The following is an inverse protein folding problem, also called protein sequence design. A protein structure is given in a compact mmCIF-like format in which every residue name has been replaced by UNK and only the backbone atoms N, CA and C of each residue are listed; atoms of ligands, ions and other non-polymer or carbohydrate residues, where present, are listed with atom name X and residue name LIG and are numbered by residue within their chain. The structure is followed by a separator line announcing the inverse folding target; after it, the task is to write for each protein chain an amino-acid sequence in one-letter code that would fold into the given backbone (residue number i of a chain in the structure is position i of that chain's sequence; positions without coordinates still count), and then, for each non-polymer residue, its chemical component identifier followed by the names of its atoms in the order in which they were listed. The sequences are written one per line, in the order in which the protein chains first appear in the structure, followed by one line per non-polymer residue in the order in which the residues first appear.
data_IF_889960789260
#
_entry.id   IF_889960789260
#
_cell.length_a   1.000
_cell.length_b   1.000
_cell.length_c   1.000
_cell.angle_alpha   90.00
_cell.angle_beta   90.00
_cell.angle_gamma   90.00
#
_symmetry.space_group_name_H-M   'P 1'
#
loop_
_entity.id
_entity.type
_entity.pdbx_description
1 polymer ?
#
# COMPACT_ATOMS: atom_id res chain seq x y z
N UNK A 1 -63.75 17.51 -8.79
CA UNK A 1 -62.51 18.36 -9.01
C UNK A 1 -61.39 17.68 -8.28
N UNK A 2 -60.21 16.84 -8.91
CA UNK A 2 -59.26 16.23 -8.70
C UNK A 2 -58.14 17.20 -7.55
N UNK A 3 -57.78 16.55 -6.72
CA UNK A 3 -56.55 17.58 -5.89
C UNK A 3 -55.86 16.61 -5.98
N UNK A 4 -54.38 16.94 -5.66
CA UNK A 4 -53.28 15.84 -5.13
C UNK A 4 -52.61 15.09 -6.64
N UNK A 5 -52.40 15.92 -7.47
CA UNK A 5 -51.15 15.49 -8.66
C UNK A 5 -49.72 16.51 -8.37
N UNK A 6 -50.01 18.04 -7.72
CA UNK A 6 -48.92 18.62 -7.79
C UNK A 6 -48.15 18.73 -6.03
N UNK A 7 -48.01 17.83 -5.95
CA UNK A 7 -47.26 17.93 -4.50
C UNK A 7 -45.80 16.89 -4.53
N UNK A 8 -45.57 16.54 -5.54
CA UNK A 8 -43.87 15.88 -5.96
C UNK A 8 -43.15 16.64 -6.90
N UNK A 9 -42.97 17.85 -6.61
CA UNK A 9 -42.13 18.53 -7.49
C UNK A 9 -40.94 19.64 -6.40
N UNK A 10 -40.75 19.27 -5.06
CA UNK A 10 -40.10 20.33 -4.38
C UNK A 10 -39.30 19.23 -2.86
N UNK A 11 -38.54 18.80 -3.14
CA UNK A 11 -37.40 18.06 -2.07
C UNK A 11 -36.09 17.23 -2.71
N UNK A 12 -35.41 18.45 -3.46
CA UNK A 12 -33.91 17.66 -3.87
C UNK A 12 -32.95 18.77 -3.66
N UNK A 13 -33.02 20.01 -3.22
CA UNK A 13 -31.73 21.45 -3.71
C UNK A 13 -31.18 21.38 -2.32
N UNK A 14 -30.25 20.34 -1.53
CA UNK A 14 -29.25 20.62 -0.41
C UNK A 14 -27.86 19.67 -0.64
N UNK A 15 -27.77 18.82 -1.34
CA UNK A 15 -26.88 18.22 -1.66
C UNK A 15 -25.88 18.00 -2.35
N UNK A 16 -25.92 18.43 -3.31
CA UNK A 16 -25.17 18.75 -4.63
C UNK A 16 -23.65 19.04 -4.55
N UNK A 17 -23.56 19.98 -3.51
CA UNK A 17 -21.91 20.27 -2.91
C UNK A 17 -21.24 19.29 -2.67
N UNK A 18 -21.37 18.48 -1.49
CA UNK A 18 -20.95 17.45 -0.76
C UNK A 18 -20.83 16.79 -2.21
N UNK A 19 -22.02 16.13 -2.64
CA UNK A 19 -21.57 14.87 -3.78
C UNK A 19 -21.18 15.47 -4.86
N UNK A 20 -20.38 16.64 -5.28
CA UNK A 20 -19.79 16.89 -6.68
C UNK A 20 -18.37 16.94 -6.02
N UNK A 21 -18.16 17.59 -4.66
CA UNK A 21 -16.73 17.12 -4.17
C UNK A 21 -16.27 15.81 -3.89
N UNK A 22 -17.09 15.18 -3.57
CA UNK A 22 -16.39 13.20 -3.39
C UNK A 22 -16.52 12.79 -4.50
N UNK A 23 -17.22 13.12 -5.84
CA UNK A 23 -16.90 12.60 -7.44
C UNK A 23 -15.57 13.69 -8.08
N UNK A 24 -15.54 14.66 -7.34
CA UNK A 24 -13.90 15.18 -8.00
C UNK A 24 -12.58 14.23 -7.10
N UNK A 25 -12.68 14.26 -6.11
CA UNK A 25 -11.63 13.29 -4.86
C UNK A 25 -11.76 12.17 -5.57
N UNK A 26 -12.51 11.29 -6.00
CA UNK A 26 -13.15 10.00 -6.32
C UNK A 26 -11.89 9.78 -7.74
N UNK A 27 -12.50 10.70 -8.95
CA UNK A 27 -12.22 11.03 -9.97
C UNK A 27 -10.30 10.93 -10.05
N UNK A 28 -9.89 12.28 -9.17
CA UNK A 28 -8.62 12.22 -8.70
C UNK A 28 -8.06 11.07 -8.38
N UNK A 29 -8.19 10.43 -7.90
CA UNK A 29 -7.38 9.36 -6.63
C UNK A 29 -7.92 7.99 -7.95
N UNK A 30 -8.41 7.53 -8.77
CA UNK A 30 -8.75 7.20 -9.39
C UNK A 30 -7.95 7.25 -10.89
N UNK A 31 -7.73 8.61 -11.07
CA UNK A 31 -6.25 8.51 -12.06
C UNK A 31 -5.21 8.53 -11.92
N UNK A 32 -4.76 8.65 -10.44
CA UNK A 32 -3.79 8.37 -9.50
C UNK A 32 -3.17 6.52 -9.34
N UNK A 33 -4.01 6.16 -9.06
CA UNK A 33 -4.16 4.99 -9.23
C UNK A 33 -4.07 4.11 -10.37
N UNK A 34 -4.66 4.51 -11.78
CA UNK A 34 -4.26 4.09 -13.12
C UNK A 34 -2.90 4.47 -13.03
N UNK A 35 -2.28 5.66 -13.09
CA UNK A 35 -1.12 5.93 -13.12
C UNK A 35 -0.36 5.15 -12.51
N UNK A 36 -0.73 4.87 -11.41
CA UNK A 36 0.30 3.82 -10.36
C UNK A 36 0.53 2.30 -10.95
N UNK A 37 -0.39 1.96 -11.39
CA UNK A 37 -0.85 0.63 -11.65
C UNK A 37 0.22 0.60 -12.99
N UNK A 38 -0.51 1.40 -14.15
CA UNK A 38 0.65 1.40 -15.28
C UNK A 38 2.00 1.44 -15.19
N UNK A 39 2.54 2.47 -14.14
CA UNK A 39 4.16 2.52 -13.99
C UNK A 39 4.43 1.23 -13.38
N UNK A 40 3.53 0.22 -12.67
CA UNK A 40 3.92 -0.96 -11.83
C UNK A 40 4.09 -1.88 -13.01
N UNK A 41 3.21 -1.74 -14.20
CA UNK A 41 2.98 -3.12 -15.49
C UNK A 41 4.47 -2.68 -15.90
N UNK A 42 4.76 -0.90 -16.46
CA UNK A 42 5.15 -1.20 -17.46
C UNK A 42 7.14 -1.42 -16.60
N UNK A 43 7.20 -1.23 -15.59
CA UNK A 43 8.37 -1.92 -14.50
C UNK A 43 8.29 -3.67 -15.05
N UNK A 44 7.48 -4.38 -15.00
CA UNK A 44 7.67 -5.64 -15.32
C UNK A 44 8.56 -5.82 -16.66
N UNK A 45 9.09 -5.26 -17.49
CA UNK A 45 9.58 -5.70 -18.70
C UNK A 45 10.82 -4.90 -18.41
N UNK A 46 11.72 -4.55 -17.26
CA UNK A 46 12.30 -3.53 -17.39
C UNK A 46 13.79 -4.27 -16.44
N UNK A 47 14.83 -4.42 -17.21
CA UNK A 47 16.18 -5.22 -16.66
C UNK A 47 16.79 -4.29 -15.11
N UNK A 48 16.82 -5.46 -14.19
CA UNK A 48 17.40 -5.18 -12.98
C UNK A 48 18.83 -3.69 -13.02
N UNK A 49 17.87 -2.93 -12.55
CA UNK A 49 19.11 -1.61 -12.32
C UNK A 49 18.56 -0.39 -11.64
N UNK A 50 19.09 0.76 -11.52
CA UNK A 50 19.04 1.78 -10.66
C UNK A 50 17.77 2.53 -11.29
N UNK A 51 17.00 2.19 -12.16
CA UNK A 51 16.09 2.84 -12.89
C UNK A 51 14.74 1.75 -12.32
N UNK A 52 14.87 0.39 -11.76
CA UNK A 52 13.82 -0.33 -11.28
C UNK A 52 13.91 0.35 -9.60
N UNK A 53 14.65 0.48 -9.11
CA UNK A 53 14.72 0.89 -7.55
C UNK A 53 14.29 2.26 -8.08
N UNK A 54 14.20 3.18 -8.77
CA UNK A 54 13.74 4.32 -8.43
C UNK A 54 12.04 4.31 -9.33
N UNK A 55 11.63 3.96 -9.86
CA UNK A 55 10.24 3.03 -10.45
C UNK A 55 9.52 2.48 -8.70
N UNK A 56 10.12 1.73 -8.20
CA UNK A 56 9.92 1.21 -6.78
C UNK A 56 9.32 2.31 -6.16
N UNK A 57 10.79 2.81 -5.69
CA UNK A 57 10.30 4.10 -4.77
C UNK A 57 9.13 4.94 -5.31
N UNK A 58 9.22 5.43 -6.83
CA UNK A 58 7.92 6.42 -6.95
C UNK A 58 6.70 5.47 -6.82
N UNK A 59 6.43 4.21 -6.77
CA UNK A 59 5.06 3.32 -6.86
C UNK A 59 4.89 3.91 -5.62
N UNK A 60 5.35 3.66 -4.21
CA UNK A 60 5.49 3.60 -3.13
C UNK A 60 5.07 5.14 -2.73
N UNK A 61 5.84 6.08 -3.26
CA UNK A 61 5.43 7.29 -2.66
C UNK A 61 4.11 7.96 -3.19
N UNK A 62 3.53 7.36 -4.51
CA UNK A 62 2.73 7.77 -4.95
C UNK A 62 1.32 7.17 -4.04
N UNK A 63 1.71 5.72 -3.46
CA UNK A 63 0.52 4.84 -2.77
C UNK A 63 0.18 5.89 -1.46
N UNK A 64 1.95 6.41 -0.34
CA UNK A 64 1.18 7.27 0.59
C UNK A 64 0.68 8.46 -0.17
N UNK A 65 0.83 8.95 -0.93
CA UNK A 65 0.66 10.59 -1.23
C UNK A 65 -1.18 10.52 -1.75
N UNK A 66 -0.90 9.25 -1.88
CA UNK A 66 -3.04 8.79 -2.55
C UNK A 66 -3.98 8.15 -0.91
N UNK A 67 -2.67 7.85 -0.05
CA UNK A 67 -3.37 7.26 0.86
C UNK A 67 -3.60 8.90 2.27
N UNK A 68 -2.74 9.82 1.79
CA UNK A 68 -3.07 11.20 2.59
C UNK A 68 -4.16 12.03 2.16
N UNK A 69 -3.67 12.34 0.66
CA UNK A 69 -4.80 12.68 0.54
C UNK A 69 -6.61 12.28 0.52
N UNK A 70 -6.58 10.68 0.76
CA UNK A 70 -7.81 10.02 0.96
C UNK A 70 -8.30 10.24 2.51
N UNK A 71 -7.45 10.55 3.58
CA UNK A 71 -7.66 11.03 4.94
C UNK A 71 -7.72 12.45 5.00
N UNK A 72 -7.29 13.10 4.46
CA UNK A 72 -7.18 14.60 4.42
C UNK A 72 -8.48 14.81 3.96
N UNK A 73 -9.42 14.57 2.49
CA UNK A 73 -10.50 15.21 1.62
C UNK A 73 -11.77 14.14 2.06
N UNK A 74 -11.75 12.76 2.32
CA UNK A 74 -12.93 12.27 3.00
C UNK A 74 -13.24 12.22 4.23
N UNK A 75 -12.35 12.75 5.03
CA UNK A 75 -12.65 12.91 6.28
C UNK A 75 -13.03 14.70 6.23
N UNK A 76 -13.69 15.17 5.25
CA UNK A 76 -14.22 17.23 5.38
C UNK A 76 -12.66 17.71 6.55
N UNK A 77 -11.26 17.34 6.14
CA UNK A 77 -10.79 18.52 7.01
C UNK A 77 -10.14 19.88 6.62
N UNK A 78 -10.82 20.26 5.97
CA UNK A 78 -10.35 21.91 5.49
C UNK A 78 -10.79 22.96 5.98
N UNK A 79 -11.88 22.71 6.79
CA UNK A 79 -12.39 24.66 7.49
C UNK A 79 -12.78 23.86 8.92
N UNK A 80 -13.63 22.50 9.38
CA UNK A 80 -14.21 22.10 10.69
C UNK A 80 -13.67 21.37 11.67
N UNK A 81 -12.30 21.35 11.57
CA UNK A 81 -11.83 20.04 11.48
C UNK A 81 -10.47 19.56 13.14
N UNK A 82 -10.09 20.22 13.14
CA UNK A 82 -9.06 20.00 14.52
C UNK A 82 -9.29 19.54 15.25
N UNK A 83 -10.88 18.75 15.87
CA UNK A 83 -11.17 18.01 16.50
C UNK A 83 -11.07 16.41 15.95
N UNK A 84 -12.12 16.62 14.50
CA UNK A 84 -11.71 15.59 13.86
C UNK A 84 -10.94 14.32 13.43
N UNK A 85 -9.41 15.73 13.20
CA UNK A 85 -8.26 15.13 12.90
C UNK A 85 -7.55 14.44 14.01
N UNK A 86 -7.40 14.70 15.48
CA UNK A 86 -7.15 14.31 16.62
C UNK A 86 -7.74 12.96 16.93
N UNK A 87 -9.24 12.85 16.40
CA UNK A 87 -9.49 10.88 16.12
C UNK A 87 -9.33 10.19 15.60
N UNK A 88 -8.75 10.55 14.40
CA UNK A 88 -7.98 9.82 13.44
C UNK A 88 -6.53 10.03 13.38
N UNK A 89 -5.69 11.00 13.89
CA UNK A 89 -4.58 10.66 14.36
C UNK A 89 -3.92 10.37 15.50
N UNK A 90 -4.95 10.13 16.20
CA UNK A 90 -4.70 9.35 17.37
C UNK A 90 -4.14 7.81 17.42
N UNK A 91 -5.58 6.97 16.80
CA UNK A 91 -5.32 5.80 16.40
C UNK A 91 -4.71 5.64 15.78
N UNK A 92 -3.85 6.54 14.28
CA UNK A 92 -2.90 5.85 13.65
C UNK A 92 -1.61 5.92 14.77
N UNK A 93 -1.18 6.78 15.39
CA UNK A 93 -0.03 6.56 15.76
C UNK A 93 -0.18 5.78 16.77
N UNK A 94 -1.07 5.55 17.58
CA UNK A 94 -1.03 4.46 18.85
C UNK A 94 -0.97 2.95 17.93
N UNK A 95 -1.43 2.94 16.51
CA UNK A 95 -0.79 2.06 15.83
C UNK A 95 0.37 2.08 15.08
N UNK A 96 1.31 2.71 14.87
CA UNK A 96 2.09 3.19 14.31
C UNK A 96 3.41 2.57 15.80
N UNK A 97 2.90 3.36 16.48
CA UNK A 97 3.67 2.80 18.26
C UNK A 97 3.26 1.43 18.49
N UNK A 98 2.21 0.83 18.23
CA UNK A 98 2.37 -0.61 18.98
C UNK A 98 3.65 -1.60 17.60
N UNK A 99 3.55 -1.60 16.30
CA UNK A 99 4.13 -2.38 15.40
C UNK A 99 5.44 -2.01 15.93
N UNK A 100 5.70 -0.37 16.37
CA UNK A 100 7.59 -0.71 16.68
C UNK A 100 7.61 -1.35 18.14
N UNK A 101 6.40 -1.21 19.13
CA UNK A 101 6.61 -2.23 20.11
C UNK A 101 6.94 -3.56 20.05
N UNK A 102 5.91 -4.20 19.32
CA UNK A 102 6.16 -5.55 19.01
C UNK A 102 7.12 -5.52 18.13
N UNK A 103 7.42 -4.72 17.54
CA UNK A 103 8.86 -5.61 16.83
C UNK A 103 10.22 -5.25 17.76
N UNK A 104 10.06 -4.29 18.58
CA UNK A 104 11.14 -4.77 19.81
C UNK A 104 11.00 -5.70 20.82
N UNK A 105 9.65 -5.77 20.97
CA UNK A 105 9.78 -7.07 21.21
C UNK A 105 9.89 -8.70 20.70
N UNK A 106 9.36 -8.75 19.57
CA UNK A 106 9.90 -9.60 18.51
C UNK A 106 11.46 -9.76 18.75
N UNK A 107 11.94 -8.82 18.44
CA UNK A 107 13.65 -8.79 18.33
C UNK A 107 14.06 -9.27 19.76
N UNK A 108 13.67 -8.81 20.73
CA UNK A 108 14.37 -9.55 21.99
C UNK A 108 13.99 -10.89 21.97
N UNK A 109 12.68 -11.34 21.72
CA UNK A 109 12.05 -12.63 21.87
C UNK A 109 12.74 -13.85 21.02
N UNK A 110 13.56 -13.01 19.72
CA UNK A 110 14.36 -13.90 18.55
C UNK A 110 15.91 -14.19 19.35
N UNK A 111 16.30 -12.46 20.00
CA UNK A 111 17.30 -12.52 20.20
C UNK A 111 18.02 -14.25 21.78
N UNK A 112 16.87 -14.37 22.66
CA UNK A 112 16.33 -14.98 23.42
C UNK A 112 16.58 -16.67 23.23
N UNK A 113 15.39 -16.47 22.55
CA UNK A 113 15.43 -17.74 21.40
C UNK A 113 16.72 -18.48 20.85
N UNK A 114 17.71 -17.15 19.92
CA UNK A 114 18.77 -17.54 19.09
C UNK A 114 19.87 -17.97 20.80
N UNK A 115 20.14 -17.36 22.06
CA UNK A 115 21.07 -17.50 22.81
C UNK A 115 21.02 -19.02 23.36
N UNK A 116 19.65 -18.68 23.52
CA UNK A 116 19.36 -20.31 24.56
C UNK A 116 19.02 -21.83 23.72
N UNK A 117 18.84 -21.82 22.47
CA UNK A 117 18.78 -23.11 22.20
C UNK A 117 19.50 -23.53 20.63
N UNK A 118 21.32 -23.15 20.77
CA UNK A 118 22.07 -23.48 19.55
C UNK A 118 21.64 -24.14 18.44
N UNK A 119 20.77 -25.51 18.68
CA UNK A 119 20.46 -26.26 17.48
C UNK A 119 19.30 -25.66 16.67
N UNK A 120 18.75 -24.49 17.01
CA UNK A 120 17.29 -23.74 16.10
C UNK A 120 18.51 -22.67 15.39
N UNK A 121 19.80 -22.09 15.58
CA UNK A 121 20.85 -21.00 14.70
C UNK A 121 21.10 -21.95 13.66
N UNK A 122 21.56 -23.12 13.49
CA UNK A 122 22.21 -23.97 12.95
C UNK A 122 21.13 -24.38 12.12
N UNK A 123 20.15 -24.82 11.93
CA UNK A 123 18.76 -24.93 11.14
C UNK A 123 18.78 -23.57 10.46
N UNK A 124 18.36 -22.65 10.91
CA UNK A 124 18.14 -21.31 10.20
C UNK A 124 18.94 -21.10 9.60
N UNK A 125 20.08 -21.15 9.47
CA UNK A 125 21.28 -20.56 9.10
C UNK A 125 21.80 -21.86 7.63
N UNK A 126 21.51 -22.96 7.96
CA UNK A 126 21.84 -23.97 7.18
C UNK A 126 20.77 -23.96 6.15
N UNK A 127 19.26 -23.62 6.70
CA UNK A 127 17.78 -23.16 5.32
C UNK A 127 17.65 -22.44 4.57
N UNK A 128 18.99 -21.51 5.06
CA UNK A 128 18.95 -20.09 4.49
C UNK A 128 19.76 -20.21 3.80
N UNK A 129 21.13 -20.82 3.48
CA UNK A 129 22.29 -21.27 2.79
C UNK A 129 21.65 -22.38 1.56
N UNK A 130 21.07 -23.38 1.94
CA UNK A 130 20.26 -24.74 1.13
C UNK A 130 19.07 -23.63 -0.29
N UNK A 131 18.75 -22.96 0.52
CA UNK A 131 17.44 -21.77 -0.07
C UNK A 131 18.34 -21.01 -1.48
N UNK A 132 20.01 -20.30 -0.78
CA UNK A 132 20.41 -19.55 -1.68
C UNK A 132 21.00 -20.81 -2.67
N UNK A 133 21.46 -21.49 -2.77
CA UNK A 133 22.18 -22.35 -3.39
C UNK A 133 21.37 -23.31 -4.27
N UNK A 134 19.96 -23.39 -3.96
CA UNK A 134 18.60 -24.11 -4.56
C UNK A 134 18.55 -22.86 -5.37
N UNK A 135 18.62 -21.65 -5.04
CA UNK A 135 18.12 -20.56 -6.40
C UNK A 135 19.42 -20.73 -7.41
N UNK A 136 20.59 -20.31 -7.04
CA UNK A 136 21.82 -20.64 -8.46
C UNK A 136 21.91 -21.26 -8.90
N UNK A 137 21.66 -22.65 -8.09
CA UNK A 137 21.51 -24.20 -8.86
C UNK A 137 20.47 -23.79 -10.21
N UNK A 138 18.86 -23.39 -9.87
CA UNK A 138 18.42 -23.21 -10.54
C UNK A 138 18.60 -22.01 -11.60
N UNK A 139 19.50 -20.94 -11.32
CA UNK A 139 19.58 -19.98 -12.04
C UNK A 139 20.49 -20.27 -13.47
N UNK A 140 21.71 -21.43 -13.40
CA UNK A 140 22.45 -21.16 -13.95
C UNK A 140 22.23 -22.91 -14.75
N UNK A 141 21.10 -23.12 -15.50
CA UNK A 141 20.79 -23.75 -16.70
C UNK A 141 21.22 -23.14 -18.19
N UNK A 142 22.29 -23.44 -18.45
CA UNK A 142 23.17 -22.79 -19.90
C UNK A 142 21.88 -23.23 -21.09
N UNK A 143 21.09 -22.44 -21.20
CA UNK A 143 20.52 -22.63 -23.10
C UNK A 143 21.54 -22.53 -23.47
N UNK A 144 22.37 -23.82 -24.18
CA UNK A 144 22.70 -24.25 -25.80
C UNK A 144 21.50 -24.79 -26.13
N UNK A 145 20.95 -23.98 -27.39
CA UNK A 145 21.81 -23.58 -28.75
C UNK A 145 21.74 -25.10 -29.28
N UNK A 146 20.55 -26.00 -29.31
CA UNK A 146 20.36 -26.73 -31.09
C UNK A 146 19.75 -25.79 -32.04
N UNK A 147 21.05 -25.27 -33.22
CA UNK A 147 20.92 -25.29 -34.36
C UNK A 147 21.60 -26.20 -35.36
N UNK A 148 21.17 -27.79 -35.63
CA UNK A 148 21.53 -27.82 -36.95
C UNK A 148 20.55 -29.57 -36.60
N UNK A 149 19.54 -29.35 -37.90
CA UNK A 149 19.65 -30.55 -38.53
C UNK A 149 18.14 -30.02 -38.87
#
# INVERSE_FOLDING_TARGET
MEHNSAAIAEHGHSDDGAVKEIWKVTLILSVLTIIELVLGFWMMGMPDGALRYSIKGSIVILMLAKAFYIVGYFMHLKHEVRNLIMTIVVPLLLFIWFIVAFLYEGNSYKNLKNTYNSYYKERTSQQQETKEETKEEKGEEPKKSDAAE
#
